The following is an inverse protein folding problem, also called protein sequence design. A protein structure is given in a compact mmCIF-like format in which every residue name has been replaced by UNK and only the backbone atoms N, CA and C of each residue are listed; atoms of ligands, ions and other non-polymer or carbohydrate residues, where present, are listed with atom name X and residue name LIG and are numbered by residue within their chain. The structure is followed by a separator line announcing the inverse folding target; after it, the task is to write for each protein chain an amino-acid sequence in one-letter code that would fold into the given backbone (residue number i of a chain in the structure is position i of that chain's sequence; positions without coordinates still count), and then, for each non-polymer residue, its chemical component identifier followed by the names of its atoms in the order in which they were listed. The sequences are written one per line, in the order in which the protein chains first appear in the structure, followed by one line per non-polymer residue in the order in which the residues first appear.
data_IF_627673136526
#
_entry.id   IF_627673136526
#
_cell.length_a   1.000
_cell.length_b   1.000
_cell.length_c   1.000
_cell.angle_alpha   90.00
_cell.angle_beta   90.00
_cell.angle_gamma   90.00
#
_symmetry.space_group_name_H-M   'P 1'
#
loop_
_entity.id
_entity.type
_entity.pdbx_description
1 polymer ?
#
# COMPACT_ATOMS: atom_id res chain seq x y z
N UNK A 1 19.18 -18.33 -6.06
CA UNK A 1 18.92 -17.24 -4.84
C UNK A 1 17.61 -17.22 -5.05
N UNK A 2 16.84 -17.08 -4.39
CA UNK A 2 15.02 -16.81 -4.31
C UNK A 2 15.06 -15.39 -5.73
N UNK A 3 14.46 -15.73 -6.49
CA UNK A 3 14.55 -14.78 -7.62
C UNK A 3 13.74 -13.40 -7.41
N UNK A 4 14.41 -12.23 -7.67
CA UNK A 4 13.95 -11.30 -6.85
C UNK A 4 12.63 -10.17 -8.24
N UNK A 5 11.45 -10.49 -7.52
CA UNK A 5 10.25 -9.92 -8.25
C UNK A 5 10.15 -8.76 -8.53
N UNK A 6 9.61 -8.12 -9.10
CA UNK A 6 10.14 -7.14 -9.97
C UNK A 6 8.19 -6.52 -8.87
N UNK A 7 8.42 -4.82 -8.47
CA UNK A 7 7.58 -4.08 -7.82
C UNK A 7 6.06 -3.79 -9.06
N UNK A 8 7.12 -3.78 -10.33
CA UNK A 8 6.30 -2.52 -11.61
C UNK A 8 5.72 -3.60 -11.88
N UNK A 9 5.83 -4.81 -12.36
CA UNK A 9 5.17 -6.04 -12.98
C UNK A 9 3.74 -6.45 -12.53
N UNK A 10 3.16 -6.52 -13.51
CA UNK A 10 1.94 -7.21 -13.48
C UNK A 10 0.43 -6.44 -12.85
N UNK A 11 1.08 -4.96 -13.04
CA UNK A 11 0.15 -4.10 -13.53
C UNK A 11 -1.27 -3.92 -14.04
N UNK A 12 -2.66 -4.20 -13.10
CA UNK A 12 -3.84 -4.36 -13.89
C UNK A 12 -4.09 -2.64 -14.54
N UNK A 13 -4.25 -2.87 -15.76
CA UNK A 13 -5.19 -1.44 -16.61
C UNK A 13 -6.05 -0.31 -15.77
N UNK A 14 -7.21 -1.42 -14.84
CA UNK A 14 -7.99 -0.79 -14.36
C UNK A 14 -8.00 -1.44 -13.11
N UNK A 15 -8.78 -0.88 -11.80
CA UNK A 15 -8.81 -0.88 -10.71
C UNK A 15 -9.96 -0.74 -10.22
N UNK A 16 -11.21 -1.15 -9.90
CA UNK A 16 -11.96 -0.56 -8.99
C UNK A 16 -11.96 -0.17 -7.37
N UNK A 17 -10.95 -0.73 -6.95
CA UNK A 17 -10.18 -0.91 -4.96
C UNK A 17 -8.86 -0.90 -5.55
N UNK A 18 -8.15 -0.58 -4.19
CA UNK A 18 -6.47 -0.74 -4.48
C UNK A 18 -6.15 -2.11 -4.46
N UNK A 19 -5.73 -2.57 -5.00
CA UNK A 19 -4.65 -3.60 -5.05
C UNK A 19 -3.46 -3.32 -4.18
N UNK A 20 -3.84 -4.85 -2.75
CA UNK A 20 -3.29 -4.93 -1.50
C UNK A 20 -2.60 -6.44 -1.88
N UNK A 21 -1.75 -6.22 -1.82
CA UNK A 21 -0.77 -7.89 -2.09
C UNK A 21 0.33 -7.73 -0.92
N UNK A 22 0.17 -8.64 -0.05
CA UNK A 22 1.42 -9.34 0.73
C UNK A 22 2.27 -10.12 0.15
N UNK A 23 3.45 -9.08 0.04
CA UNK A 23 5.11 -10.02 -0.23
C UNK A 23 5.47 -10.79 0.41
N UNK A 24 5.88 -10.33 1.80
CA UNK A 24 6.30 -11.03 3.00
C UNK A 24 5.79 -10.71 4.57
N UNK A 25 5.23 -11.80 5.05
CA UNK A 25 5.20 -11.88 6.52
C UNK A 25 6.20 -12.23 7.37
N UNK A 26 6.31 -12.14 8.12
CA UNK A 26 7.52 -12.47 9.29
C UNK A 26 6.29 -12.21 10.85
N UNK A 27 7.39 -12.83 11.64
CA UNK A 27 6.85 -12.14 12.80
C UNK A 27 7.00 -11.29 13.57
N UNK A 28 7.77 -10.13 12.91
CA UNK A 28 8.44 -8.69 13.19
C UNK A 28 7.69 -7.80 12.68
N UNK A 29 7.66 -8.17 10.95
CA UNK A 29 6.88 -7.41 10.08
C UNK A 29 6.22 -7.47 9.07
N UNK A 30 4.95 -6.76 8.34
CA UNK A 30 4.51 -7.55 6.93
C UNK A 30 5.20 -6.55 6.04
N UNK A 31 4.91 -7.07 4.75
CA UNK A 31 5.53 -6.08 3.43
C UNK A 31 4.58 -6.22 2.94
N UNK A 32 4.29 -5.21 1.93
CA UNK A 32 2.92 -5.13 1.49
C UNK A 32 2.90 -4.32 -0.32
N UNK A 33 2.60 -4.91 -0.98
CA UNK A 33 2.35 -3.74 -2.22
C UNK A 33 1.43 -3.50 -2.40
N UNK A 34 1.15 -2.06 -2.58
CA UNK A 34 -0.23 -1.07 -3.03
C UNK A 34 -0.11 -0.55 -4.35
N UNK A 35 -1.28 -1.33 -5.20
CA UNK A 35 -1.54 -0.41 -6.47
C UNK A 35 -3.16 -0.05 -6.32
N UNK A 36 -2.40 1.63 -6.71
CA UNK A 36 -3.90 2.80 -6.79
C UNK A 36 -4.01 3.30 -8.27
N UNK A 37 -5.30 3.56 -8.71
CA UNK A 37 -4.98 3.97 -9.80
C UNK A 37 -6.57 5.43 -9.34
N UNK A 38 -5.82 6.53 -8.33
CA UNK A 38 -6.87 7.12 -7.84
C UNK A 38 -7.71 6.95 -7.10
N UNK A 39 -8.18 6.33 -6.14
CA UNK A 39 -8.76 5.98 -5.42
C UNK A 39 -8.59 6.61 -3.97
N UNK A 40 -9.10 7.15 -2.96
CA UNK A 40 -8.62 7.64 -2.00
C UNK A 40 -9.85 7.27 -0.65
N UNK A 41 -9.38 7.48 0.44
CA UNK A 41 -10.27 6.96 1.82
C UNK A 41 -11.55 7.59 1.66
N UNK A 42 -12.44 6.89 2.16
CA UNK A 42 -14.19 7.43 2.14
C UNK A 42 -13.76 8.58 2.87
N UNK A 43 -14.63 9.23 2.55
CA UNK A 43 -14.80 10.91 3.60
C UNK A 43 -15.15 10.36 5.35
N UNK A 44 -14.36 11.23 5.92
CA UNK A 44 -14.82 11.03 7.31
C UNK A 44 -13.73 9.18 8.09
N UNK A 45 -13.47 8.61 6.59
CA UNK A 45 -12.28 7.31 7.56
C UNK A 45 -11.16 7.77 7.65
N UNK A 46 -10.35 7.29 8.55
CA UNK A 46 -9.61 6.93 9.23
C UNK A 46 -8.87 5.46 9.73
N UNK A 47 -7.00 5.38 9.36
CA UNK A 47 -7.04 4.20 9.28
C UNK A 47 -6.48 3.92 11.13
N UNK A 48 -6.73 3.31 11.95
CA UNK A 48 -6.20 3.19 12.94
C UNK A 48 -5.53 1.32 13.37
N UNK A 49 -4.52 1.22 13.21
CA UNK A 49 -3.66 0.31 13.23
C UNK A 49 -2.94 0.28 14.90
N UNK A 50 -2.89 -0.95 15.25
CA UNK A 50 -2.06 -1.32 16.53
C UNK A 50 -0.58 -1.29 16.27
N UNK A 51 0.05 -1.39 14.96
CA UNK A 51 1.25 -1.40 14.40
C UNK A 51 1.53 -0.32 13.92
N UNK A 52 2.95 0.12 14.11
CA UNK A 52 3.46 0.92 13.17
C UNK A 52 3.70 1.20 11.92
N UNK A 53 2.93 1.58 11.18
CA UNK A 53 3.28 1.28 9.04
C UNK A 53 4.46 2.04 8.32
N UNK A 54 5.00 2.19 7.92
CA UNK A 54 6.23 2.91 6.77
C UNK A 54 5.53 2.66 5.65
N UNK A 55 5.44 3.74 4.33
CA UNK A 55 4.77 3.50 3.41
C UNK A 55 6.17 4.27 2.45
N UNK A 56 6.29 3.84 1.33
CA UNK A 56 7.13 4.88 0.16
C UNK A 56 6.14 4.88 -0.96
N UNK A 57 5.94 5.83 -1.92
CA UNK A 57 5.43 6.31 -2.99
C UNK A 57 7.13 5.78 -3.80
N UNK A 58 6.14 4.51 -4.55
CA UNK A 58 7.60 4.28 -5.74
C UNK A 58 6.95 5.09 -7.37
N UNK A 59 5.98 5.25 -7.53
CA UNK A 59 5.51 5.73 -8.58
C UNK A 59 3.84 6.66 -8.87
N UNK A 60 3.88 7.62 -9.10
CA UNK A 60 2.74 8.60 -8.95
C UNK A 60 2.95 9.10 -8.19
N UNK A 61 1.58 9.48 -7.41
CA UNK A 61 1.92 10.63 -6.60
C UNK A 61 0.16 10.04 -5.87
N UNK A 62 0.80 10.48 -4.43
CA UNK A 62 -0.28 9.84 -3.48
C UNK A 62 -0.08 11.49 -2.73
N UNK A 63 -1.18 11.37 -1.52
CA UNK A 63 -1.38 11.98 -0.50
C UNK A 63 -1.80 11.52 0.98
N UNK A 64 -1.11 11.85 1.95
CA UNK A 64 -1.54 11.08 3.12
C UNK A 64 -1.60 12.39 4.02
N UNK A 65 -2.94 12.39 5.13
CA UNK A 65 -3.44 13.13 6.26
C UNK A 65 -2.97 12.28 7.69
N UNK A 66 -2.30 13.22 8.14
CA UNK A 66 -1.91 12.66 10.13
C UNK A 66 -3.70 13.12 11.11
N UNK A 67 -4.17 12.44 11.60
CA UNK A 67 -4.95 12.81 12.59
C UNK A 67 -4.49 13.82 13.42
N UNK A 68 -4.56 15.13 13.65
CA UNK A 68 -4.14 15.74 15.10
C UNK A 68 -3.94 15.06 16.42
N UNK A 69 -2.79 14.91 17.28
CA UNK A 69 -2.71 14.42 18.62
C UNK A 69 -3.28 15.21 19.59
#
# INVERSE_FOLDING_TARGET
MPEASNLFAGIPSALAEELIQEILTTPHFRLERIVSHGQASPPGFWYEEPTHEWVALLSGRAALKFADR
#
